data_IF_178046997622
#
_entry.id   IF_178046997622
#
_cell.length_a   1.000
_cell.length_b   1.000
_cell.length_c   1.000
_cell.angle_alpha   90.00
_cell.angle_beta   90.00
_cell.angle_gamma   90.00
#
_symmetry.space_group_name_H-M   'P 1'
#
loop_
_entity.id
_entity.type
_entity.pdbx_description
1 polymer ?
#
# COMPACT_ATOMS: atom_id res chain seq x y z
N UNK A 1 -12.57 14.10 10.77
CA UNK A 1 -11.60 14.46 9.47
C UNK A 1 -12.24 15.04 8.01
N UNK A 2 -13.18 14.26 7.90
CA UNK A 2 -13.75 14.15 6.40
C UNK A 2 -14.90 15.53 6.08
N UNK A 3 -15.54 15.67 7.25
CA UNK A 3 -16.41 16.75 7.03
C UNK A 3 -15.62 18.29 7.04
N UNK A 4 -14.43 18.27 7.28
CA UNK A 4 -13.92 19.50 7.44
C UNK A 4 -13.16 19.97 6.09
N UNK A 5 -13.41 19.15 5.06
CA UNK A 5 -12.68 19.06 3.74
C UNK A 5 -13.78 20.00 2.82
N UNK A 6 -12.79 21.12 1.97
CA UNK A 6 -13.71 21.97 1.32
C UNK A 6 -14.04 21.07 -0.16
N UNK A 7 -13.64 20.35 -0.43
CA UNK A 7 -13.79 19.41 -1.69
C UNK A 7 -14.45 18.13 -1.09
N UNK A 8 -15.63 17.28 -1.60
CA UNK A 8 -15.48 16.04 -1.08
C UNK A 8 -14.45 15.39 -1.95
N UNK A 9 -14.00 14.04 -1.26
CA UNK A 9 -13.59 13.00 -2.04
C UNK A 9 -14.33 11.91 -2.83
N UNK A 10 -13.98 12.29 -4.08
CA UNK A 10 -14.64 11.18 -5.21
C UNK A 10 -14.18 9.82 -4.52
N UNK A 11 -15.24 8.64 -4.55
CA UNK A 11 -14.48 7.20 -4.87
C UNK A 11 -13.84 7.47 -6.11
N UNK A 12 -12.93 6.04 -6.25
CA UNK A 12 -12.65 5.75 -7.83
C UNK A 12 -14.13 4.82 -8.30
N UNK A 13 -14.76 3.95 -8.28
CA UNK A 13 -16.23 3.83 -8.22
C UNK A 13 -17.55 5.04 -8.33
N UNK A 14 -18.42 4.97 -8.87
CA UNK A 14 -19.92 5.08 -8.74
C UNK A 14 -20.86 4.43 -8.45
N UNK A 15 -20.98 3.54 -7.36
CA UNK A 15 -21.82 3.14 -6.83
C UNK A 15 -23.58 3.59 -7.04
N UNK A 16 -24.14 2.55 -7.58
CA UNK A 16 -25.74 3.38 -7.64
C UNK A 16 -26.44 2.74 -6.38
N UNK A 17 -25.70 1.94 -5.52
CA UNK A 17 -26.68 1.71 -4.06
C UNK A 17 -26.48 2.58 -3.27
N UNK A 18 -27.29 2.09 -2.05
CA UNK A 18 -27.20 3.42 -1.04
C UNK A 18 -25.87 2.69 -0.40
N UNK A 19 -25.65 4.29 0.18
CA UNK A 19 -24.47 4.33 1.16
C UNK A 19 -24.68 4.07 2.56
N UNK A 20 -23.77 3.31 3.09
CA UNK A 20 -24.07 2.90 4.63
C UNK A 20 -24.43 4.07 5.34
N UNK A 21 -25.27 4.29 6.08
CA UNK A 21 -24.94 5.21 7.49
C UNK A 21 -24.27 4.74 8.76
N UNK A 22 -24.90 5.24 9.69
CA UNK A 22 -24.43 5.01 11.06
C UNK A 22 -25.16 3.50 11.44
N UNK A 23 -25.57 2.74 10.66
CA UNK A 23 -26.09 1.74 11.47
C UNK A 23 -25.13 0.41 11.13
N UNK A 24 -24.77 -0.41 12.18
CA UNK A 24 -23.78 -1.93 11.78
C UNK A 24 -25.05 -2.91 10.92
N UNK A 25 -24.20 -2.97 9.64
CA UNK A 25 -24.74 -4.19 8.84
C UNK A 25 -24.75 -5.57 9.63
N UNK A 26 -25.70 -6.16 9.50
CA UNK A 26 -25.46 -7.72 9.88
C UNK A 26 -24.97 -8.74 9.13
N UNK A 27 -24.78 -10.06 9.62
CA UNK A 27 -24.31 -10.88 9.20
C UNK A 27 -24.95 -11.00 7.33
N UNK A 28 -24.65 -11.73 6.43
CA UNK A 28 -24.97 -12.02 5.02
C UNK A 28 -24.92 -10.74 4.28
N UNK A 29 -25.33 -9.29 4.81
CA UNK A 29 -25.69 -8.24 4.32
C UNK A 29 -24.61 -8.17 3.05
N UNK A 30 -24.70 -7.23 1.97
CA UNK A 30 -23.79 -7.42 1.15
C UNK A 30 -23.32 -5.95 1.22
N UNK A 31 -21.95 -5.86 1.08
CA UNK A 31 -21.38 -4.85 1.17
C UNK A 31 -20.25 -3.87 0.09
N UNK A 32 -20.14 -3.29 -0.53
CA UNK A 32 -19.26 -2.59 -1.45
C UNK A 32 -18.22 -1.56 -1.06
N UNK A 33 -16.84 -1.87 -0.63
CA UNK A 33 -16.38 -0.94 -0.40
C UNK A 33 -15.70 -0.87 -1.18
N UNK A 34 -15.27 0.75 -1.66
CA UNK A 34 -14.96 1.14 -3.00
C UNK A 34 -13.40 2.49 -1.76
N UNK A 35 -12.19 2.01 -3.25
CA UNK A 35 -11.10 2.89 -3.01
C UNK A 35 -11.06 3.99 -3.44
N UNK A 36 -10.63 5.05 -2.77
CA UNK A 36 -11.28 6.95 -2.97
C UNK A 36 -9.98 7.90 -3.33
N UNK A 37 -8.70 7.07 -2.45
CA UNK A 37 -6.90 8.01 -2.20
C UNK A 37 -6.01 7.54 -3.21
N UNK A 38 -4.76 7.56 -2.83
CA UNK A 38 -3.69 7.11 -3.52
C UNK A 38 -3.59 5.76 -3.03
N UNK A 39 -2.95 5.16 -3.98
CA UNK A 39 -2.18 3.39 -4.01
C UNK A 39 -1.95 3.20 -2.43
N UNK A 40 -1.45 4.27 -1.57
CA UNK A 40 -0.67 3.95 0.13
C UNK A 40 -1.72 4.11 0.68
N UNK A 41 -3.18 4.75 0.30
CA UNK A 41 -3.88 4.69 1.47
C UNK A 41 -4.67 3.84 0.87
N UNK A 42 -4.91 3.16 -0.31
CA UNK A 42 -5.36 1.80 -0.09
C UNK A 42 -4.85 0.22 0.44
N UNK A 43 -3.46 0.59 0.46
CA UNK A 43 -2.60 -0.29 1.05
C UNK A 43 -3.17 -0.75 2.54
N UNK A 44 -2.69 0.72 3.34
CA UNK A 44 -2.93 0.90 4.44
C UNK A 44 -4.47 0.66 5.34
N UNK A 45 -5.66 0.75 4.35
CA UNK A 45 -6.81 0.44 4.81
C UNK A 45 -7.35 -0.83 3.99
N UNK A 46 -6.93 -1.76 3.64
CA UNK A 46 -7.69 -2.81 2.91
C UNK A 46 -7.08 -3.79 3.59
N UNK A 47 -6.61 -3.26 4.81
CA UNK A 47 -6.42 -4.43 5.99
C UNK A 47 -7.58 -4.43 6.51
N UNK A 48 -8.62 -3.80 6.54
CA UNK A 48 -10.10 -4.28 7.03
C UNK A 48 -10.90 -5.08 6.84
N UNK A 49 -10.84 -5.35 5.08
CA UNK A 49 -11.52 -6.22 4.42
C UNK A 49 -11.67 -7.62 5.12
N UNK A 50 -10.99 -8.66 5.01
CA UNK A 50 -10.49 -9.68 6.12
C UNK A 50 -11.85 -9.63 6.88
N UNK A 51 -11.48 -8.69 7.55
CA UNK A 51 -11.89 -8.55 9.35
C UNK A 51 -13.60 -8.11 8.63
N UNK A 52 -13.93 -7.51 7.86
CA UNK A 52 -15.39 -7.28 7.49
C UNK A 52 -15.84 -8.76 7.26
N UNK A 53 -15.12 -9.39 6.11
CA UNK A 53 -15.31 -10.91 5.53
C UNK A 53 -15.58 -11.72 6.80
N UNK A 54 -14.99 -11.97 8.11
CA UNK A 54 -15.22 -12.82 9.30
C UNK A 54 -16.04 -12.56 10.32
N UNK A 55 -16.62 -10.89 10.17
CA UNK A 55 -18.09 -10.71 10.90
C UNK A 55 -19.03 -11.04 10.17
N UNK A 56 -18.66 -11.85 9.09
CA UNK A 56 -20.26 -12.67 8.36
C UNK A 56 -20.54 -11.28 7.07
N UNK A 57 -19.70 -10.71 6.67
CA UNK A 57 -20.39 -10.05 6.14
C UNK A 57 -19.90 -10.28 4.07
N UNK A 58 -20.60 -10.04 3.26
CA UNK A 58 -20.67 -10.43 1.53
C UNK A 58 -19.87 -9.02 1.23
N UNK A 59 -18.40 -9.28 1.73
CA UNK A 59 -17.63 -8.01 0.49
C UNK A 59 -17.20 -8.43 -0.43
N UNK A 60 -17.36 -7.23 -1.26
CA UNK A 60 -16.93 -6.76 -2.35
C UNK A 60 -16.28 -5.70 -2.57
N UNK A 61 -14.78 -5.82 -2.79
CA UNK A 61 -14.00 -4.98 -2.96
C UNK A 61 -13.31 -4.19 -4.01
N UNK A 62 -13.48 -2.94 -4.42
CA UNK A 62 -13.10 -2.30 -5.40
C UNK A 62 -11.82 -1.46 -5.25
N UNK A 63 -11.23 -1.60 -6.06
CA UNK A 63 -9.68 -1.54 -5.81
C UNK A 63 -8.70 -0.53 -7.01
N UNK A 64 -7.60 -0.07 -7.01
CA UNK A 64 -7.27 0.67 -8.62
C UNK A 64 -6.55 -0.59 -8.91
N UNK A 65 -6.32 -1.18 -9.99
CA UNK A 65 -6.26 -2.50 -10.57
C UNK A 65 -4.65 -2.67 -10.34
N UNK A 66 -3.85 -1.78 -10.76
CA UNK A 66 -2.41 -2.00 -9.89
C UNK A 66 -2.20 -2.57 -9.08
N UNK A 67 -3.04 -2.83 -7.94
CA UNK A 67 -3.15 -2.91 -6.67
C UNK A 67 -3.66 -4.70 -6.61
N UNK A 68 -3.97 -5.28 -7.71
CA UNK A 68 -5.02 -6.17 -7.94
C UNK A 68 -4.07 -7.23 -7.55
N UNK A 69 -3.10 -8.01 -8.04
CA UNK A 69 -2.21 -8.53 -7.97
C UNK A 69 -1.70 -8.81 -6.40
N UNK A 70 -1.17 -7.76 -5.61
CA UNK A 70 -1.15 -7.79 -4.34
C UNK A 70 -2.10 -7.92 -3.20
N UNK A 71 -3.43 -7.80 -3.92
CA UNK A 71 -4.29 -7.84 -2.69
C UNK A 71 -5.05 -9.15 -3.00
N UNK A 72 -4.87 -10.24 -4.40
CA UNK A 72 -5.07 -11.63 -4.36
C UNK A 72 -3.85 -12.22 -3.64
N UNK A 73 -3.10 -12.00 -3.67
CA UNK A 73 -1.65 -12.61 -3.18
C UNK A 73 -1.78 -12.75 -1.48
N UNK A 74 -2.08 -11.33 -1.32
CA UNK A 74 -2.06 -10.91 0.42
C UNK A 74 -3.36 -11.53 1.01
N UNK A 75 -4.51 -12.26 -0.05
CA UNK A 75 -5.66 -13.38 0.46
C UNK A 75 -6.81 -12.38 1.10
N UNK A 76 -6.46 -11.04 0.80
CA UNK A 76 -7.79 -9.75 0.94
C UNK A 76 -8.83 -10.37 0.21
N UNK A 77 -8.59 -10.20 -0.75
CA UNK A 77 -10.04 -10.67 -2.22
C UNK A 77 -9.36 -10.86 -3.18
N UNK A 78 -9.87 -11.97 -3.44
CA UNK A 78 -9.59 -13.45 -4.99
C UNK A 78 -10.25 -12.86 -5.75
N UNK A 79 -11.35 -11.88 -5.91
CA UNK A 79 -11.49 -11.07 -6.89
C UNK A 79 -11.71 -9.66 -6.64
N UNK A 80 -10.78 -8.65 -6.51
CA UNK A 80 -11.16 -7.70 -6.60
C UNK A 80 -11.98 -6.58 -7.58
N UNK A 81 -12.38 -5.67 -7.34
CA UNK A 81 -13.63 -5.10 -8.34
C UNK A 81 -12.76 -3.88 -8.99
N UNK A 82 -13.00 -3.91 -10.37
CA UNK A 82 -12.58 -2.14 -11.14
C UNK A 82 -13.37 -1.62 -10.72
N UNK A 83 -13.34 -0.07 -11.11
CA UNK A 83 -13.37 1.16 -11.09
C UNK A 83 -15.53 0.69 -11.64
N UNK A 84 -14.83 0.13 -13.03
CA UNK A 84 -16.38 -0.29 -13.95
C UNK A 84 -17.09 -1.21 -13.53
N UNK A 85 -16.30 -2.18 -13.07
CA UNK A 85 -17.82 -3.49 -12.81
C UNK A 85 -17.83 -2.62 -11.18
N UNK A 86 -17.56 -1.84 -10.20
CA UNK A 86 -18.02 -1.44 -9.29
C UNK A 86 -19.34 -0.64 -9.26
N UNK A 87 -19.05 -0.02 -10.85
CA UNK A 87 -20.52 0.88 -11.16
C UNK A 87 -21.93 -0.40 -11.69
N UNK A 88 -21.50 -1.89 -11.51
CA UNK A 88 -21.94 -2.55 -11.85
C UNK A 88 -23.04 -3.23 -10.91
N UNK A 89 -22.80 -2.87 -9.90
CA UNK A 89 -23.30 -3.85 -8.49
C UNK A 89 -24.07 -2.93 -8.54
N UNK A 90 -25.78 -3.64 -7.76
CA UNK A 90 -26.97 -3.07 -7.92
C UNK A 90 -27.81 -3.42 -6.98
N UNK A 91 -27.31 -4.17 -5.72
CA UNK A 91 -27.30 -4.68 -4.77
C UNK A 91 -26.28 -4.32 -3.12
N UNK A 92 -26.91 -4.13 -2.23
CA UNK A 92 -26.44 -4.16 -1.02
C UNK A 92 -26.04 -2.72 -0.54
N UNK A 93 -25.36 -2.50 0.37
CA UNK A 93 -24.98 -1.00 0.90
C UNK A 93 -22.75 -0.79 0.60
N UNK A 94 -23.10 0.46 0.26
CA UNK A 94 -21.63 0.66 -0.55
C UNK A 94 -20.66 1.85 1.11
N UNK A 95 -19.57 1.44 1.18
CA UNK A 95 -19.19 2.63 2.33
C UNK A 95 -17.72 2.76 1.19
N UNK A 96 -16.78 3.65 1.52
CA UNK A 96 -15.45 4.17 1.18
C UNK A 96 -14.96 3.53 1.82
N UNK A 97 -13.26 3.33 1.28
CA UNK A 97 -12.44 2.47 2.14
C UNK A 97 -11.84 3.33 3.55
N UNK A 98 -11.51 4.61 3.22
CA UNK A 98 -11.25 5.38 4.41
C UNK A 98 -12.15 6.04 5.22
N UNK A 99 -13.41 5.36 5.56
CA UNK A 99 -14.32 5.50 6.34
C UNK A 99 -14.53 4.50 6.92
N UNK A 100 -13.85 3.10 7.14
CA UNK A 100 -14.31 2.20 7.60
C UNK A 100 -13.35 2.16 8.79
N UNK A 101 -12.18 2.69 9.32
CA UNK A 101 -11.85 3.17 10.51
C UNK A 101 -13.23 3.85 11.51
N UNK A 102 -14.14 4.72 11.17
CA UNK A 102 -14.78 5.06 11.92
C UNK A 102 -16.21 4.48 11.79
N UNK A 103 -16.44 3.60 10.87
CA UNK A 103 -17.08 2.88 10.85
C UNK A 103 -17.46 1.17 11.92
N UNK A 104 -15.92 0.97 11.71
CA UNK A 104 -15.53 -0.34 13.09
C UNK A 104 -15.64 0.75 14.19
N UNK A 105 -15.58 1.85 14.28
CA UNK A 105 -15.30 2.30 15.79
C UNK A 105 -13.87 2.60 16.17
N UNK A 106 -12.79 1.88 15.36
CA UNK A 106 -10.95 2.10 15.44
C UNK A 106 -10.57 3.06 15.83
N UNK A 107 -10.07 2.56 17.30
CA UNK A 107 -9.12 3.68 18.23
C UNK A 107 -8.15 3.44 18.35
N UNK A 108 -6.98 4.34 19.27
CA UNK A 108 -5.37 4.33 19.23
C UNK A 108 -5.20 2.58 19.95
N UNK A 109 -6.24 2.54 21.15
CA UNK A 109 -6.33 1.50 22.06
C UNK A 109 -7.03 0.09 21.72
N UNK A 110 -7.59 0.23 20.43
CA UNK A 110 -8.80 -0.99 19.62
C UNK A 110 -8.37 -0.74 18.07
N UNK A 111 -7.16 -1.25 17.61
CA UNK A 111 -6.41 -1.14 16.20
C UNK A 111 -7.20 -2.38 15.61
N UNK A 112 -8.02 -2.87 16.38
CA UNK A 112 -8.39 -4.37 15.60
C UNK A 112 -7.41 -5.35 14.81
N UNK A 113 -6.36 -4.65 13.84
CA UNK A 113 -5.90 -5.55 13.04
C UNK A 113 -4.39 -5.42 13.46
N UNK A 114 -3.36 -6.03 14.21
CA UNK A 114 -1.94 -5.42 14.30
C UNK A 114 -1.35 -6.70 13.67
N UNK A 115 -1.75 -7.37 13.47
CA UNK A 115 -0.99 -8.67 12.34
C UNK A 115 -0.68 -8.07 11.33
N UNK A 116 0.80 -8.46 10.45
CA UNK A 116 0.66 -8.27 9.23
C UNK A 116 -0.17 -8.53 8.02
N UNK A 117 -0.48 -8.07 7.11
CA UNK A 117 -1.21 -8.48 6.29
C UNK A 117 -1.49 -8.30 4.68
N UNK A 118 -0.21 -8.01 4.48
CA UNK A 118 0.26 -7.98 3.03
C UNK A 118 1.51 -9.41 2.72
N UNK A 119 1.21 -10.07 2.49
CA UNK A 119 1.97 -10.78 1.75
C UNK A 119 2.70 -11.06 -0.10
N UNK A 120 3.57 -11.54 -0.31
CA UNK A 120 3.93 -12.13 -1.99
C UNK A 120 3.32 -13.57 -1.95
N UNK A 121 3.88 -13.61 -2.85
CA UNK A 121 3.98 -15.31 -3.39
C UNK A 121 5.16 -16.19 -3.40
N UNK A 122 5.35 -17.49 -2.88
CA UNK A 122 6.70 -18.15 -2.28
C UNK A 122 7.99 -18.10 -3.19
N UNK A 123 7.18 -18.00 -4.52
CA UNK A 123 8.29 -18.04 -5.65
C UNK A 123 8.85 -16.64 -6.23
N UNK A 124 8.11 -15.30 -6.02
CA UNK A 124 8.51 -14.01 -6.13
C UNK A 124 9.67 -13.91 -5.04
N UNK A 125 9.04 -14.45 -3.77
CA UNK A 125 10.14 -14.28 -1.94
C UNK A 125 11.38 -15.19 -2.43
N UNK A 126 11.36 -16.68 -3.08
CA UNK A 126 12.15 -17.48 -3.59
C UNK A 126 13.14 -16.73 -4.05
N UNK A 127 12.28 -15.90 -5.41
CA UNK A 127 13.45 -15.46 -6.68
C UNK A 127 14.00 -14.54 -5.86
N UNK A 128 13.99 -13.15 -5.05
CA UNK A 128 13.88 -12.63 -4.36
C UNK A 128 15.13 -12.70 -3.15
N UNK A 129 14.83 -13.50 -2.67
CA UNK A 129 15.83 -14.49 -1.64
C UNK A 129 17.03 -15.10 -2.55
N UNK A 130 16.81 -15.59 -3.53
CA UNK A 130 18.12 -16.31 -3.93
C UNK A 130 19.37 -14.68 -4.99
N UNK A 131 18.49 -13.52 -4.84
CA UNK A 131 19.23 -12.47 -5.91
C UNK A 131 19.58 -11.55 -4.58
N UNK A 132 19.03 -11.31 -3.40
CA UNK A 132 19.65 -10.49 -2.24
C UNK A 132 20.58 -11.48 -1.38
N UNK A 133 20.05 -12.20 -1.65
CA UNK A 133 21.56 -13.43 -0.70
C UNK A 133 23.00 -13.42 -0.97
N UNK A 134 22.86 -12.98 -2.11
CA UNK A 134 24.21 -12.83 -2.63
C UNK A 134 25.26 -11.30 -1.83
N UNK A 135 24.43 -10.45 -1.26
CA UNK A 135 24.72 -9.49 -0.08
C UNK A 135 25.05 -10.00 1.04
N UNK A 136 25.98 -10.34 2.32
CA UNK A 136 26.12 -11.10 2.90
C UNK A 136 26.28 -9.99 4.44
N UNK A 137 25.91 -8.99 4.12
CA UNK A 137 25.78 -7.45 5.08
C UNK A 137 23.99 -7.31 5.38
N UNK A 138 23.39 -7.12 6.18
CA UNK A 138 22.16 -6.90 6.29
C UNK A 138 21.80 -5.52 5.41
N UNK A 139 20.65 -5.61 4.98
CA UNK A 139 20.01 -4.88 3.59
C UNK A 139 19.32 -4.04 4.48
N UNK A 140 18.96 -2.41 4.24
CA UNK A 140 18.23 -1.80 4.68
C UNK A 140 17.35 -1.19 3.33
N UNK A 141 15.97 -1.47 3.39
CA UNK A 141 15.57 -0.66 2.05
C UNK A 141 14.88 0.48 2.69
N UNK A 142 15.05 1.19 1.64
CA UNK A 142 14.87 3.04 1.48
C UNK A 142 14.06 3.72 0.68
N UNK A 143 13.33 4.15 1.14
CA UNK A 143 12.72 5.16 0.26
C UNK A 143 12.37 6.78 0.85
N UNK A 144 12.48 7.73 -0.08
CA UNK A 144 12.51 8.99 0.69
C UNK A 144 11.96 9.99 -0.35
N UNK A 145 11.69 10.05 -0.91
CA UNK A 145 10.24 10.72 -1.74
C UNK A 145 8.91 10.42 -2.46
N UNK A 146 8.18 11.46 -1.43
CA UNK A 146 6.60 11.33 -2.04
C UNK A 146 6.26 11.65 -3.49
N UNK A 147 5.41 12.00 -3.94
CA UNK A 147 4.58 12.46 -5.07
C UNK A 147 4.89 14.42 -4.99
N UNK A 148 5.43 14.69 -5.64
CA UNK A 148 5.83 16.37 -5.79
C UNK A 148 4.88 16.70 -5.51
N UNK A 149 3.80 16.65 -7.16
CA UNK A 149 2.45 17.49 -7.11
C UNK A 149 2.13 17.46 -5.63
N UNK A 150 2.07 16.66 -5.12
CA UNK A 150 0.67 16.47 -3.91
C UNK A 150 1.86 17.11 -2.81
N UNK A 151 3.29 17.07 -3.06
CA UNK A 151 3.98 17.84 -1.37
C UNK A 151 3.66 20.14 -2.21
N UNK A 152 3.96 19.85 -3.70
CA UNK A 152 3.47 21.49 -3.19
C UNK A 152 1.88 22.13 -3.03
N UNK A 153 0.87 21.10 -3.15
CA UNK A 153 -0.39 21.61 -2.86
C UNK A 153 -0.35 21.58 -1.00
N UNK A 154 -0.27 20.62 -0.65
CA UNK A 154 -0.71 20.17 1.03
C UNK A 154 0.67 19.71 1.61
N UNK A 155 1.33 19.10 1.15
CA UNK A 155 1.91 18.12 2.22
C UNK A 155 3.72 18.54 2.25
N UNK A 156 3.57 19.12 2.62
CA UNK A 156 5.21 19.83 2.67
C UNK A 156 5.90 18.93 3.88
N UNK A 157 7.15 18.43 3.27
CA UNK A 157 8.04 17.89 4.23
C UNK A 157 7.65 16.27 4.60
N UNK A 158 6.97 15.65 3.37
CA UNK A 158 6.82 14.33 2.99
C UNK A 158 8.19 13.71 2.46
N UNK A 159 9.21 14.77 2.14
CA UNK A 159 10.42 13.96 1.02
C UNK A 159 11.37 14.15 1.81
N UNK A 160 12.36 14.04 1.52
CA UNK A 160 13.60 14.38 2.20
C UNK A 160 14.66 13.92 0.96
N UNK A 161 15.95 14.90 0.99
CA UNK A 161 17.39 14.34 -0.07
C UNK A 161 17.43 13.17 -0.02
N UNK A 162 17.75 12.38 -0.74
CA UNK A 162 19.33 11.37 -0.52
C UNK A 162 19.93 11.37 -0.13
N UNK A 163 20.63 12.48 -0.05
CA UNK A 163 22.03 13.17 0.63
C UNK A 163 22.14 12.96 2.06
N UNK A 164 20.84 12.88 2.60
CA UNK A 164 20.25 12.86 3.97
C UNK A 164 20.74 11.89 4.76
N UNK A 165 20.60 11.09 4.24
CA UNK A 165 21.11 9.45 4.60
C UNK A 165 22.73 9.61 4.65
N UNK A 166 23.41 9.92 4.31
CA UNK A 166 24.92 10.01 4.11
C UNK A 166 25.81 9.44 5.54
N UNK A 167 24.74 10.32 6.38
CA UNK A 167 25.54 10.21 8.05
C UNK A 167 25.15 8.80 8.12
N UNK A 168 24.18 8.15 8.07
CA UNK A 168 24.16 6.59 8.20
C UNK A 168 24.56 5.78 7.43
N UNK A 169 25.24 6.28 6.43
CA UNK A 169 25.78 5.68 5.10
C UNK A 169 27.12 5.12 5.60
N UNK A 170 27.55 6.42 6.63
CA UNK A 170 29.01 6.01 7.23
C UNK A 170 29.48 4.73 7.71
N UNK A 171 28.43 4.28 8.29
CA UNK A 171 28.21 2.53 8.59
C UNK A 171 28.36 1.73 7.73
N UNK A 172 29.81 1.12 7.75
CA UNK A 172 30.04 -0.28 6.77
C UNK A 172 29.20 -1.56 6.74
N UNK A 173 28.22 -1.46 8.05
CA UNK A 173 27.73 -2.73 8.51
C UNK A 173 26.52 -3.45 7.65
N UNK A 174 26.20 -2.69 6.85
CA UNK A 174 25.15 -2.65 5.97
C UNK A 174 24.97 -2.74 4.68
N UNK A 175 23.97 -2.64 3.63
CA UNK A 175 23.92 -2.21 2.76
C UNK A 175 22.02 -1.46 2.17
N UNK A 176 22.67 -0.81 1.69
CA UNK A 176 20.94 -0.09 1.30
C UNK A 176 20.57 -0.74 -0.38
N UNK A 177 19.20 -0.84 0.08
CA UNK A 177 18.49 -1.46 -1.05
C UNK A 177 17.42 0.03 -1.30
N UNK A 178 17.36 0.53 -2.86
CA UNK A 178 16.39 1.39 -3.08
C UNK A 178 15.35 1.54 -3.30
N UNK A 179 13.95 1.62 -2.53
CA UNK A 179 12.92 1.57 -3.08
C UNK A 179 11.95 2.20 -3.86
N UNK A 180 12.69 3.34 -4.32
CA UNK A 180 12.28 4.24 -4.89
C UNK A 180 12.35 4.60 -6.32
N UNK A 181 11.10 4.87 -6.57
CA UNK A 181 10.53 4.67 -8.11
C UNK A 181 10.09 6.01 -8.75
N UNK A 182 10.20 5.89 -9.76
CA UNK A 182 9.72 7.45 -10.69
C UNK A 182 11.14 8.68 -10.01
N UNK A 183 10.33 9.45 -9.41
CA UNK A 183 10.30 10.79 -8.93
C UNK A 183 11.36 10.47 -7.96
N UNK A 184 13.00 11.50 -7.92
CA UNK A 184 13.55 11.07 -6.78
C UNK A 184 14.26 10.50 -7.17
N UNK A 185 13.99 8.92 -7.49
CA UNK A 185 15.27 7.79 -8.30
C UNK A 185 16.61 8.25 -8.73
N UNK A 186 16.32 9.33 -9.69
CA UNK A 186 18.04 10.16 -10.35
C UNK A 186 18.82 10.22 -9.36
N UNK A 187 18.39 10.75 -8.04
CA UNK A 187 18.89 11.24 -6.70
C UNK A 187 20.12 9.68 -6.94
N UNK A 188 19.73 8.97 -6.79
CA UNK A 188 20.56 7.58 -6.57
C UNK A 188 22.06 7.65 -7.45
N UNK A 189 21.78 8.18 -8.91
CA UNK A 189 23.20 8.44 -9.65
C UNK A 189 24.01 9.44 -9.04
N UNK A 190 23.49 10.70 -8.12
CA UNK A 190 24.42 11.80 -7.51
C UNK A 190 24.90 11.72 -6.24
N UNK A 191 24.16 10.66 -5.80
CA UNK A 191 24.92 10.79 -4.00
C UNK A 191 25.92 10.09 -3.44
N UNK A 192 26.92 10.87 -2.51
CA UNK A 192 28.24 10.57 -2.39
C UNK A 192 28.22 9.25 -1.89
N UNK A 193 27.21 8.42 -1.45
CA UNK A 193 27.23 6.99 -0.83
C UNK A 193 26.37 5.55 -1.69
N UNK A 194 26.58 6.02 -2.88
CA UNK A 194 26.08 5.13 -4.39
C UNK A 194 26.40 4.16 -4.00
N UNK A 195 27.81 3.45 -3.51
CA UNK A 195 28.71 2.08 -3.37
C UNK A 195 27.92 1.49 -2.50
N UNK A 196 27.46 2.00 -1.39
CA UNK A 196 26.48 1.61 -0.38
C UNK A 196 25.12 0.63 -0.60
N UNK A 197 25.11 0.53 -2.21
CA UNK A 197 23.49 0.12 -2.51
C UNK A 197 24.05 -1.38 -3.03
N UNK A 198 22.93 -1.54 -2.98
CA UNK A 198 23.40 -3.78 -2.99
C UNK A 198 23.60 -3.38 -4.97
N UNK A 199 24.70 -4.91 -5.14
CA UNK A 199 25.00 -4.44 -6.86
C UNK A 199 23.71 -4.94 -7.75
N UNK A 200 22.38 -5.65 -7.07
CA UNK A 200 21.40 -5.71 -7.77
C UNK A 200 20.26 -4.84 -8.02
N UNK A 201 20.61 -3.67 -7.59
CA UNK A 201 20.02 -2.39 -7.63
C UNK A 201 19.22 -2.50 -8.97
N UNK A 202 20.15 -2.57 -9.90
CA UNK A 202 19.15 -2.25 -11.37
C UNK A 202 17.90 -3.30 -11.87
N UNK A 203 18.22 -4.68 -11.19
CA UNK A 203 17.30 -5.68 -11.31
C UNK A 203 15.93 -5.01 -10.59
N UNK A 204 16.58 -4.40 -9.30
CA UNK A 204 15.41 -3.89 -8.70
C UNK A 204 14.44 -2.50 -9.28
N UNK A 205 14.97 -2.01 -10.08
CA UNK A 205 14.92 -0.44 -10.70
C UNK A 205 14.04 -1.15 -11.63
N UNK A 206 14.19 -2.06 -12.22
CA UNK A 206 13.24 -2.24 -13.38
C UNK A 206 11.48 -3.23 -13.07
N UNK A 207 11.73 -3.22 -11.98
CA UNK A 207 10.49 -3.82 -11.11
C UNK A 207 9.61 -2.85 -11.09
N UNK A 208 8.09 -3.11 -11.50
CA UNK A 208 6.88 -1.92 -11.32
C UNK A 208 5.91 -2.18 -11.02
N UNK A 209 5.87 -3.83 -9.95
CA UNK A 209 4.45 -4.28 -9.75
C UNK A 209 4.74 -4.24 -8.46
N UNK A 210 3.40 -4.09 -7.77
CA UNK A 210 3.26 -4.26 -6.29
C UNK A 210 3.54 -5.36 -5.45
N UNK A 211 2.79 -6.37 -6.33
CA UNK A 211 3.68 -7.47 -5.80
C UNK A 211 4.84 -7.94 -5.57
N UNK A 212 5.70 -7.58 -6.65
CA UNK A 212 7.08 -8.27 -6.97
C UNK A 212 7.79 -6.81 -5.93
N UNK A 213 7.35 -5.97 -5.36
CA UNK A 213 7.78 -4.81 -4.52
C UNK A 213 8.08 -5.45 -3.14
N UNK A 214 6.77 -6.28 -2.90
CA UNK A 214 6.29 -6.95 -1.72
C UNK A 214 7.44 -7.78 -1.21
N UNK A 215 7.53 -8.22 -2.52
CA UNK A 215 8.86 -9.62 -1.92
C UNK A 215 9.92 -9.33 -2.00
N UNK A 216 10.34 -7.73 -2.66
CA UNK A 216 11.46 -7.79 -2.34
C UNK A 216 11.81 -7.00 -1.13
N UNK A 217 10.37 -6.52 -0.21
CA UNK A 217 10.41 -5.65 0.80
C UNK A 217 10.85 -6.73 2.01
N UNK A 218 10.12 -7.98 1.67
CA UNK A 218 9.64 -9.18 2.91
C UNK A 218 11.60 -9.93 2.34
N UNK A 219 12.17 -9.38 2.01
CA UNK A 219 13.72 -10.24 2.07
C UNK A 219 14.88 -8.98 2.46
N UNK A 220 14.10 -7.57 2.83
CA UNK A 220 15.31 -6.75 3.55
C UNK A 220 15.17 -7.18 4.63
N UNK A 221 16.49 -6.55 5.85
CA UNK A 221 16.35 -7.37 7.04
C UNK A 221 15.89 -5.80 8.02
N UNK A 222 15.33 -4.25 7.32
CA UNK A 222 14.59 -3.14 7.42
C UNK A 222 14.29 -2.54 6.64
#
# INVERSE_FOLDING_TARGET
FRSKTKKPITPHGQAKIRKVDNQKLEQEEKLLVITEQGLGDTIQYMRYIPYLKSQGLDVSFCAQTKLHTLIKASGIDQNPLTPKEANLVSEGQWIPLLSLPQYLQITPNNPIITEPYISSTDELNQKWKDILSRETRPIIGINWQGNPAMEKLKYKGRSLPLETFSTIARNNNFKFLSLQKGFGSEQLDHCSFKNKFVECQPQIDSTWDFLENAAIIENCDL
#
